data_IF_422375310904
#
_entry.id   IF_422375310904
#
_cell.length_a   1.000
_cell.length_b   1.000
_cell.length_c   1.000
_cell.angle_alpha   90.00
_cell.angle_beta   90.00
_cell.angle_gamma   90.00
#
_symmetry.space_group_name_H-M   'P 1'
#
loop_
_entity.id
_entity.type
_entity.pdbx_description
1 polymer ?
#
# COMPACT_ATOMS: atom_id res chain seq x y z
N UNK A 1 -12.95 -0.46 17.08
CA UNK A 1 -11.78 -1.04 18.04
C UNK A 1 -10.82 -1.86 17.09
N UNK A 2 -9.50 -1.58 17.30
CA UNK A 2 -7.71 -1.95 17.13
C UNK A 2 -7.99 -3.21 18.07
N UNK A 3 -6.91 -3.91 17.86
CA UNK A 3 -6.04 -5.07 18.67
C UNK A 3 -4.81 -5.55 17.76
N UNK A 4 -4.05 -5.93 18.84
CA UNK A 4 -2.89 -6.49 18.87
C UNK A 4 -2.53 -7.70 19.12
N UNK A 5 -1.57 -8.38 18.83
CA UNK A 5 -1.07 -9.67 19.53
C UNK A 5 0.16 -9.39 20.32
N UNK A 6 1.03 -10.27 21.20
CA UNK A 6 1.83 -10.46 21.78
C UNK A 6 3.62 -9.54 21.16
N UNK A 7 3.17 -10.19 19.70
CA UNK A 7 4.13 -9.38 18.97
C UNK A 7 3.94 -8.13 18.21
N UNK A 8 2.87 -7.42 18.54
CA UNK A 8 2.35 -6.16 17.62
C UNK A 8 2.08 -5.93 16.66
N UNK A 9 1.67 -7.06 16.07
CA UNK A 9 0.49 -7.31 14.83
C UNK A 9 -0.30 -6.79 14.67
N UNK A 10 -0.94 -6.31 13.99
CA UNK A 10 -2.29 -6.12 14.23
C UNK A 10 -3.27 -7.17 13.94
N UNK A 11 -4.71 -7.36 15.11
CA UNK A 11 -5.13 -8.61 14.74
C UNK A 11 -6.64 -8.49 14.45
N UNK A 12 -6.70 -7.10 14.68
CA UNK A 12 -8.20 -6.47 14.13
C UNK A 12 -8.19 -5.50 14.01
N UNK A 13 -9.22 -5.04 13.06
CA UNK A 13 -9.42 -3.22 13.01
C UNK A 13 -11.17 -3.34 12.48
N UNK A 14 -11.80 -2.86 13.21
CA UNK A 14 -13.15 -2.89 13.24
C UNK A 14 -13.46 -4.38 13.05
N UNK A 15 -14.34 -4.39 11.70
CA UNK A 15 -14.74 -5.92 11.65
C UNK A 15 -13.90 -6.57 10.49
N UNK A 16 -13.00 -6.53 10.48
CA UNK A 16 -11.90 -7.38 9.90
C UNK A 16 -10.94 -7.14 10.82
N UNK A 17 -10.92 -8.97 10.77
CA UNK A 17 -9.78 -9.49 11.40
C UNK A 17 -8.68 -10.06 10.40
N UNK A 18 -7.40 -9.91 11.20
CA UNK A 18 -6.03 -10.61 10.68
C UNK A 18 -4.99 -11.47 10.82
N UNK A 19 -4.64 -12.21 10.01
CA UNK A 19 -3.77 -13.23 10.18
C UNK A 19 -2.43 -13.09 9.53
N UNK A 20 -1.16 -13.64 10.22
CA UNK A 20 -0.13 -14.07 9.34
C UNK A 20 0.07 -15.29 9.37
N UNK A 21 1.20 -14.96 7.87
CA UNK A 21 2.37 -16.20 7.78
C UNK A 21 3.25 -16.54 9.01
N UNK A 22 4.28 -17.63 8.02
CA UNK A 22 5.47 -17.30 9.39
C UNK A 22 6.81 -16.35 9.00
N UNK A 23 6.30 -15.76 7.83
CA UNK A 23 7.25 -14.17 7.90
C UNK A 23 6.38 -12.92 8.21
N UNK A 24 5.79 -13.05 9.19
CA UNK A 24 5.00 -12.04 9.65
C UNK A 24 4.60 -11.07 8.59
N UNK A 25 4.14 -11.90 7.69
CA UNK A 25 3.37 -11.27 6.13
C UNK A 25 1.70 -11.27 6.42
N UNK A 26 0.54 -10.71 6.28
CA UNK A 26 -0.49 -10.69 6.30
C UNK A 26 -0.61 -11.57 5.33
N UNK A 27 -1.51 -13.07 5.89
CA UNK A 27 -1.69 -13.86 4.80
C UNK A 27 -3.66 -13.79 4.77
N UNK A 28 -4.16 -13.13 5.48
CA UNK A 28 -5.59 -12.75 5.63
C UNK A 28 -6.19 -11.69 6.27
N UNK A 29 -7.06 -10.91 5.11
CA UNK A 29 -7.31 -9.34 6.26
C UNK A 29 -9.63 -9.95 5.79
N UNK A 30 -10.06 -10.33 6.63
CA UNK A 30 -11.53 -10.54 6.23
C UNK A 30 -11.50 -12.00 5.07
N UNK A 31 -12.23 -10.95 3.98
CA UNK A 31 -12.62 -12.46 3.40
C UNK A 31 -11.65 -12.75 1.95
N UNK A 32 -10.07 -11.17 2.22
CA UNK A 32 -8.77 -10.84 1.29
C UNK A 32 -7.96 -11.99 1.35
N UNK A 33 -7.49 -12.89 1.12
CA UNK A 33 -6.04 -13.26 0.87
C UNK A 33 -4.96 -13.10 0.31
N UNK A 34 -3.64 -13.30 0.83
CA UNK A 34 -2.68 -13.04 0.12
C UNK A 34 -1.40 -13.66 0.11
N UNK A 35 -0.35 -13.78 -1.04
CA UNK A 35 0.78 -14.27 -1.10
C UNK A 35 1.96 -13.67 -1.50
N UNK A 36 3.08 -13.99 -1.34
CA UNK A 36 3.86 -13.17 -1.53
C UNK A 36 5.45 -13.96 -2.68
N UNK A 37 6.15 -13.04 -3.12
CA UNK A 37 7.22 -13.60 -3.35
C UNK A 37 8.14 -14.30 -2.46
N UNK A 38 9.15 -15.02 -3.03
CA UNK A 38 10.54 -15.14 -1.72
C UNK A 38 11.18 -14.26 -1.44
N UNK A 39 11.39 -12.92 -2.63
CA UNK A 39 11.61 -11.77 -1.71
C UNK A 39 10.59 -10.94 -0.72
N UNK A 40 9.69 -11.38 -0.54
CA UNK A 40 8.88 -10.56 0.63
C UNK A 40 7.98 -9.72 -0.13
N UNK A 41 7.79 -9.45 -1.49
CA UNK A 41 6.85 -8.57 -2.08
C UNK A 41 5.87 -9.22 -2.68
N UNK A 42 4.39 -8.60 -2.54
CA UNK A 42 3.13 -9.09 -2.68
C UNK A 42 3.04 -10.02 -3.99
N UNK A 43 3.10 -11.08 -4.25
CA UNK A 43 2.52 -11.69 -5.74
C UNK A 43 0.99 -11.35 -6.20
N UNK A 44 0.20 -11.61 -4.81
CA UNK A 44 -1.10 -11.67 -5.74
C UNK A 44 -2.28 -11.49 -4.42
N UNK A 45 -3.20 -10.71 -4.36
CA UNK A 45 -4.53 -10.32 -3.64
C UNK A 45 -5.57 -11.37 -4.30
N UNK A 46 -6.13 -11.98 -3.65
CA UNK A 46 -7.39 -12.73 -3.90
C UNK A 46 -8.47 -12.55 -2.88
N UNK A 47 -9.63 -11.65 -3.35
CA UNK A 47 -11.26 -11.65 -2.43
C UNK A 47 -12.16 -11.16 -3.63
N UNK A 48 -13.58 -11.62 -3.00
CA UNK A 48 -14.90 -11.59 -3.27
C UNK A 48 -14.59 -11.23 -4.92
N UNK A 49 -14.30 -12.86 -5.25
CA UNK A 49 -14.63 -13.28 -6.39
C UNK A 49 -13.25 -13.36 -7.76
N UNK A 50 -12.54 -12.06 -7.17
CA UNK A 50 -11.53 -11.23 -7.69
C UNK A 50 -10.13 -11.49 -7.68
N UNK A 51 -9.13 -11.45 -7.95
CA UNK A 51 -7.74 -12.19 -8.04
C UNK A 51 -6.84 -10.90 -8.80
N UNK A 52 -6.12 -10.56 -8.21
CA UNK A 52 -4.57 -9.35 -8.70
C UNK A 52 -3.02 -10.22 -8.65
N UNK A 53 -2.67 -10.19 -9.87
CA UNK A 53 -1.20 -10.41 -9.67
C UNK A 53 -0.63 -9.26 -9.61
N UNK A 54 0.51 -9.49 -8.94
CA UNK A 54 1.90 -8.36 -9.36
C UNK A 54 2.80 -8.51 -9.60
N UNK A 55 3.73 -7.95 -10.07
CA UNK A 55 4.75 -7.97 -11.26
C UNK A 55 5.86 -6.97 -10.85
N UNK A 56 6.90 -7.08 -10.33
CA UNK A 56 7.98 -5.83 -9.62
C UNK A 56 9.03 -5.80 -10.51
N UNK A 57 9.94 -4.67 -10.88
CA UNK A 57 11.24 -4.30 -11.14
C UNK A 57 12.01 -3.94 -10.04
N UNK A 58 12.76 -4.70 -9.12
CA UNK A 58 13.34 -4.49 -7.67
C UNK A 58 11.97 -4.25 -6.88
N UNK A 59 11.91 -2.48 -6.55
CA UNK A 59 10.65 -2.31 -5.45
C UNK A 59 9.86 -1.09 -6.41
N UNK A 60 9.68 -1.00 -7.82
CA UNK A 60 8.90 -0.61 -8.97
C UNK A 60 7.74 -1.25 -9.06
N UNK A 61 6.54 -0.98 -8.79
CA UNK A 61 5.44 -1.78 -9.65
C UNK A 61 5.47 -1.70 -10.80
N UNK A 62 5.66 -2.51 -11.57
CA UNK A 62 5.53 -2.65 -13.08
C UNK A 62 3.96 -2.81 -13.82
N UNK A 63 3.78 -4.06 -13.18
CA UNK A 63 2.28 -4.78 -13.52
C UNK A 63 1.62 -5.04 -12.23
N UNK A 64 0.10 -4.75 -12.78
CA UNK A 64 -0.71 -5.25 -11.82
C UNK A 64 -2.18 -5.59 -12.45
N UNK A 65 -2.06 -7.22 -12.44
CA UNK A 65 -3.14 -7.81 -13.62
C UNK A 65 -3.20 -7.73 -15.11
N UNK A 66 -4.56 -6.59 -15.61
CA UNK A 66 -3.74 -6.12 -17.14
C UNK A 66 -3.44 -4.80 -17.06
N UNK A 67 -2.94 -4.41 -15.81
CA UNK A 67 -2.83 -2.81 -15.79
C UNK A 67 -1.06 -2.47 -16.26
N UNK A 68 -0.27 -2.30 -17.01
CA UNK A 68 1.04 -1.99 -16.89
C UNK A 68 1.44 -0.70 -16.18
N UNK A 69 2.63 -0.22 -15.47
CA UNK A 69 2.95 0.79 -15.24
C UNK A 69 4.44 1.10 -15.95
N UNK A 70 4.48 2.74 -16.16
CA UNK A 70 5.90 3.57 -16.54
C UNK A 70 5.91 4.01 -15.26
N UNK A 71 7.57 3.79 -14.68
CA UNK A 71 8.06 4.40 -13.62
C UNK A 71 8.88 5.66 -13.39
N UNK A 72 8.73 6.61 -13.25
CA UNK A 72 10.03 7.70 -13.01
C UNK A 72 10.82 6.91 -12.18
N UNK A 73 12.20 7.04 -12.21
CA UNK A 73 12.77 6.48 -11.35
C UNK A 73 13.12 7.75 -9.99
N UNK A 74 12.96 6.89 -8.94
CA UNK A 74 13.14 7.45 -7.61
C UNK A 74 13.15 6.64 -6.04
N UNK A 75 14.05 7.46 -5.38
CA UNK A 75 14.81 6.23 -4.21
C UNK A 75 13.94 5.45 -3.65
N UNK A 76 12.75 5.37 -3.56
CA UNK A 76 11.67 4.56 -2.95
C UNK A 76 11.37 3.50 -3.87
N UNK A 77 11.92 3.30 -4.99
CA UNK A 77 11.98 1.96 -6.08
C UNK A 77 11.02 2.46 -7.44
N UNK A 78 10.33 3.45 -7.42
CA UNK A 78 9.83 4.00 -8.50
C UNK A 78 8.44 4.78 -8.36
N UNK A 79 8.03 6.18 -8.84
CA UNK A 79 6.91 6.45 -8.96
C UNK A 79 6.28 6.54 -10.53
N UNK A 80 4.71 5.67 -9.90
CA UNK A 80 3.98 5.65 -11.24
C UNK A 80 3.57 6.77 -12.25
N UNK A 81 3.88 7.29 -13.46
CA UNK A 81 3.41 8.05 -14.12
C UNK A 81 2.68 8.07 -15.05
N UNK A 82 2.71 6.55 -15.44
CA UNK A 82 1.02 6.25 -16.58
C UNK A 82 0.96 4.41 -15.78
N UNK A 83 -0.46 4.39 -15.61
CA UNK A 83 -0.78 3.58 -15.56
C UNK A 83 -2.00 3.11 -16.28
N UNK A 84 -1.85 1.90 -17.32
CA UNK A 84 -2.60 1.87 -18.33
C UNK A 84 -2.09 3.20 -19.72
N UNK A 85 -4.21 3.31 -19.82
CA UNK A 85 -4.35 4.67 -20.91
C UNK A 85 -4.08 5.56 -19.69
N UNK A 86 -3.80 5.96 -18.19
CA UNK A 86 -4.30 6.76 -17.82
C UNK A 86 -3.13 7.49 -17.07
N UNK A 87 -2.99 8.75 -17.07
CA UNK A 87 -1.64 9.61 -16.55
C UNK A 87 -1.82 10.11 -15.08
N UNK A 88 -0.86 9.75 -14.22
CA UNK A 88 -0.56 10.18 -13.01
C UNK A 88 0.22 11.04 -12.99
N UNK A 89 -0.34 12.16 -11.82
CA UNK A 89 0.07 13.17 -11.21
C UNK A 89 0.36 12.72 -9.73
N UNK A 90 1.39 12.60 -9.35
CA UNK A 90 2.31 12.32 -8.09
C UNK A 90 2.82 13.62 -7.23
N UNK A 91 2.79 13.47 -5.64
CA UNK A 91 3.32 14.47 -4.79
C UNK A 91 5.47 13.84 -5.36
N UNK A 92 5.92 15.17 -4.48
CA UNK A 92 7.62 15.17 -4.42
C UNK A 92 7.60 13.43 -4.15
N UNK A 93 7.04 12.79 -2.98
CA UNK A 93 7.07 11.55 -2.07
C UNK A 93 6.67 10.32 -3.35
N UNK A 94 5.78 10.61 -4.44
CA UNK A 94 5.77 9.80 -4.89
C UNK A 94 3.85 8.91 -4.62
N UNK A 95 2.84 10.31 -4.33
CA UNK A 95 1.37 10.41 -3.31
C UNK A 95 1.02 10.80 -5.42
N UNK A 96 -0.09 9.80 -4.91
CA UNK A 96 -1.07 10.13 -6.06
C UNK A 96 -1.88 11.46 -5.61
N UNK A 97 -1.83 12.45 -6.41
CA UNK A 97 -2.23 13.87 -6.01
C UNK A 97 -4.10 13.59 -7.02
N UNK A 98 -3.90 13.13 -8.34
CA UNK A 98 -5.11 12.91 -9.37
C UNK A 98 -4.71 12.05 -10.69
N UNK A 99 -5.72 11.54 -11.49
CA UNK A 99 -5.43 10.65 -12.54
C UNK A 99 -5.93 11.78 -13.93
N UNK A 100 -5.36 11.57 -14.89
CA UNK A 100 -6.06 12.11 -16.15
C UNK A 100 -6.00 10.88 -17.37
N UNK A 101 -7.65 10.57 -17.37
CA UNK A 101 -7.97 9.32 -18.12
C UNK A 101 -8.88 9.57 -18.92
N UNK A 102 -9.41 9.32 -20.11
CA UNK A 102 -10.80 9.48 -20.93
C UNK A 102 -10.48 11.01 -21.05
N UNK A 103 -9.50 12.13 -20.97
CA UNK A 103 -9.08 13.34 -21.34
C UNK A 103 -10.18 13.88 -20.21
N UNK A 104 -10.40 13.70 -19.11
CA UNK A 104 -11.01 14.24 -17.42
C UNK A 104 -9.63 14.12 -16.65
N UNK A 105 -9.67 15.25 -15.93
CA UNK A 105 -9.11 14.80 -15.07
C UNK A 105 -9.86 14.91 -13.47
N UNK A 106 -9.29 14.07 -12.77
CA UNK A 106 -10.05 13.52 -11.68
C UNK A 106 -9.15 13.43 -10.50
N UNK A 107 -9.38 14.59 -9.37
CA UNK A 107 -8.41 15.02 -8.28
C UNK A 107 -8.39 13.87 -7.23
N UNK A 108 -7.30 13.19 -6.33
CA UNK A 108 -7.16 12.17 -5.84
C UNK A 108 -7.02 13.35 -4.42
N UNK A 109 -8.08 12.98 -3.32
CA UNK A 109 -7.69 14.23 -1.57
C UNK A 109 -7.60 13.21 -1.16
N UNK A 110 -6.36 13.51 -0.40
CA UNK A 110 -5.74 12.39 0.23
C UNK A 110 -5.47 13.25 1.81
N UNK A 111 -5.34 12.53 3.32
CA UNK A 111 -4.94 13.24 4.14
C UNK A 111 -3.27 13.13 4.22
N UNK A 112 -2.64 13.56 5.43
CA UNK A 112 -1.32 14.08 4.98
C UNK A 112 -0.72 12.35 5.45
N UNK A 113 -1.68 11.56 5.97
CA UNK A 113 -0.95 10.49 6.60
C UNK A 113 -1.66 9.12 5.23
N UNK A 114 -1.44 10.03 3.92
CA UNK A 114 -2.23 9.09 2.87
C UNK A 114 -3.98 8.70 2.52
N UNK A 115 -4.87 8.98 3.73
CA UNK A 115 -5.70 8.63 3.49
C UNK A 115 -6.89 9.12 2.95
N UNK A 116 -6.95 8.31 1.85
CA UNK A 116 -7.96 9.19 0.63
C UNK A 116 -9.35 9.44 1.41
N UNK A 117 -9.77 10.39 0.84
CA UNK A 117 -11.29 10.98 1.74
C UNK A 117 -12.68 10.95 0.67
N UNK A 118 -12.70 10.34 -0.16
CA UNK A 118 -13.73 9.27 -0.76
C UNK A 118 -12.81 7.82 -0.96
N UNK A 119 -13.65 7.19 -0.73
CA UNK A 119 -13.39 5.66 -0.79
C UNK A 119 -12.88 5.55 -2.33
N UNK A 120 -12.07 5.50 -2.64
CA UNK A 120 -11.35 5.21 -4.39
C UNK A 120 -12.20 3.48 -4.65
N UNK A 121 -13.31 4.13 -5.06
CA UNK A 121 -13.89 3.61 -5.97
C UNK A 121 -13.02 1.91 -6.37
N UNK A 122 -13.08 0.67 -6.61
CA UNK A 122 -12.29 -0.38 -6.58
C UNK A 122 -11.42 -0.19 -7.62
N UNK A 123 -12.23 0.66 -8.91
CA UNK A 123 -11.59 1.00 -9.97
C UNK A 123 -10.18 2.02 -9.61
N UNK A 124 -10.23 2.99 -9.18
CA UNK A 124 -8.98 3.90 -8.63
C UNK A 124 -7.84 3.16 -7.44
N UNK A 125 -7.82 1.99 -7.13
CA UNK A 125 -7.42 1.04 -6.19
C UNK A 125 -6.20 1.07 -7.27
N UNK A 126 -6.04 1.21 -8.22
CA UNK A 126 -4.97 0.74 -9.21
C UNK A 126 -3.91 1.82 -9.48
N UNK A 127 -4.76 3.05 -9.38
CA UNK A 127 -4.13 4.27 -9.63
C UNK A 127 -3.54 5.09 -7.87
N UNK A 128 -4.31 4.38 -7.07
CA UNK A 128 -4.15 5.42 -5.75
C UNK A 128 -2.74 4.21 -5.62
N UNK A 129 -1.51 5.34 -5.19
CA UNK A 129 0.13 5.12 -4.67
C UNK A 129 0.25 6.52 -3.22
N UNK A 130 1.02 5.84 -2.68
CA UNK A 130 1.38 6.60 -1.63
C UNK A 130 2.59 6.61 -0.86
N UNK A 131 3.88 7.54 -1.29
CA UNK A 131 5.03 7.18 -1.13
C UNK A 131 5.54 6.32 -2.25
N UNK A 132 4.98 5.85 -3.55
CA UNK A 132 5.28 5.29 -4.44
C UNK A 132 4.86 3.52 -4.50
N UNK A 133 4.02 3.55 -3.30
CA UNK A 133 3.66 1.84 -2.73
C UNK A 133 1.87 2.12 -3.04
N UNK A 134 1.51 1.10 -3.64
CA UNK A 134 0.15 0.59 -4.17
C UNK A 134 -0.73 0.42 -3.36
N UNK A 135 -1.84 1.12 -3.27
CA UNK A 135 -2.97 0.30 -2.56
C UNK A 135 -3.82 -1.03 -2.81
N UNK A 136 -3.60 -1.74 -1.48
CA UNK A 136 -4.18 -3.20 -2.02
C UNK A 136 -5.60 -2.73 -0.73
N UNK A 137 -6.60 -3.80 -1.56
CA UNK A 137 -7.70 -3.61 -0.78
C UNK A 137 -7.41 -4.67 0.18
N UNK A 138 -7.53 -4.38 1.88
CA UNK A 138 -7.57 -5.28 3.01
C UNK A 138 -6.64 -5.14 3.53
N UNK A 139 -5.37 -4.76 2.92
CA UNK A 139 -3.75 -4.73 3.25
C UNK A 139 -3.37 -3.25 3.40
N UNK A 140 -3.85 -2.27 2.48
CA UNK A 140 -3.40 -0.99 2.69
C UNK A 140 -2.60 -0.73 1.92
N UNK A 141 -1.42 0.43 2.38
CA UNK A 141 -0.07 0.56 1.20
C UNK A 141 0.73 -0.39 1.78
N UNK A 142 0.92 -1.23 0.41
CA UNK A 142 2.26 -2.28 0.24
C UNK A 142 3.74 -1.81 0.42
N UNK A 143 4.29 -2.12 1.24
CA UNK A 143 5.74 -2.09 1.47
C UNK A 143 6.45 -3.72 1.23
N UNK A 144 7.52 -3.37 0.54
CA UNK A 144 8.99 -4.57 1.13
C UNK A 144 8.61 -5.30 2.31
N UNK A 145 8.38 -4.76 2.91
CA UNK A 145 8.48 -5.50 4.92
C UNK A 145 7.32 -5.29 5.46
N UNK A 146 6.62 -4.22 5.44
CA UNK A 146 5.57 -3.91 6.33
C UNK A 146 3.99 -3.41 5.22
N UNK A 147 3.24 -3.76 5.52
CA UNK A 147 2.07 -2.67 5.30
C UNK A 147 1.85 -1.70 6.10
N UNK A 148 1.10 -0.31 5.59
CA UNK A 148 0.90 0.49 6.03
C UNK A 148 -0.49 1.24 5.84
N UNK A 149 -0.83 1.28 7.06
CA UNK A 149 -2.22 1.69 7.51
C UNK A 149 -2.86 2.91 7.76
N UNK A 150 -3.58 3.80 5.97
CA UNK A 150 -3.38 5.23 6.61
C UNK A 150 -4.67 5.78 7.31
N UNK A 151 -5.31 4.76 7.60
CA UNK A 151 -7.17 5.37 8.64
C UNK A 151 -6.33 5.39 9.84
N UNK A 152 -5.54 4.42 10.05
CA UNK A 152 -4.61 4.52 11.47
C UNK A 152 -3.38 5.43 11.40
N UNK A 153 -2.53 5.84 10.30
CA UNK A 153 -1.15 6.41 10.26
C UNK A 153 -0.48 5.23 10.58
N UNK A 154 -0.65 3.96 11.00
CA UNK A 154 0.55 3.55 11.36
C UNK A 154 0.96 1.86 10.36
N UNK A 155 2.38 1.59 10.48
CA UNK A 155 2.65 0.22 10.14
C UNK A 155 1.88 -0.84 10.76
N UNK A 156 1.35 -1.81 10.17
CA UNK A 156 0.44 -3.05 10.20
C UNK A 156 1.24 -3.91 11.26
N UNK A 157 2.59 -3.93 11.24
CA UNK A 157 3.32 -5.05 12.46
C UNK A 157 4.42 -3.91 12.81
N UNK A 158 5.26 -4.43 13.75
CA UNK A 158 6.55 -3.69 14.05
C UNK A 158 7.68 -3.99 13.32
N UNK A 159 8.84 -3.18 13.18
CA UNK A 159 9.36 -3.10 12.32
C UNK A 159 10.12 -4.19 12.55
N UNK A 160 10.46 -5.24 11.72
CA UNK A 160 11.43 -6.48 11.17
C UNK A 160 12.82 -6.64 11.83
N UNK A 161 13.62 -5.04 11.85
CA UNK A 161 15.07 -4.74 12.59
C UNK A 161 14.91 -4.64 13.79
N UNK A 162 13.67 -3.90 14.41
CA UNK A 162 14.02 -3.30 15.57
C UNK A 162 13.43 -2.04 16.03
N UNK A 163 14.60 -1.50 16.68
CA UNK A 163 14.66 0.22 16.73
C UNK A 163 15.57 1.36 15.96
N UNK A 164 15.54 1.08 15.19
CA UNK A 164 16.09 1.82 14.35
C UNK A 164 15.98 3.44 14.10
N UNK A 165 14.36 3.63 14.34
CA UNK A 165 13.28 4.51 14.00
C UNK A 165 12.96 5.27 15.34
N UNK A 166 13.27 4.61 16.28
CA UNK A 166 13.32 4.76 17.75
C UNK A 166 11.77 4.13 18.72
N UNK A 167 11.48 4.55 19.57
CA UNK A 167 10.82 3.56 20.62
C UNK A 167 9.32 3.15 19.95
N UNK A 168 8.80 4.15 19.35
CA UNK A 168 7.23 3.97 18.48
C UNK A 168 7.58 2.97 17.06
N UNK A 169 7.75 2.03 17.40
CA UNK A 169 7.48 1.12 16.23
C UNK A 169 6.80 0.80 15.40
N UNK A 170 5.82 1.44 15.59
CA UNK A 170 4.29 1.76 14.62
C UNK A 170 4.78 2.85 13.65
N UNK A 171 5.20 4.00 14.20
CA UNK A 171 4.73 5.29 14.03
C UNK A 171 5.39 4.94 12.15
N UNK A 172 4.63 5.79 11.19
CA UNK A 172 5.06 6.46 9.62
C UNK A 172 6.05 7.18 10.23
N UNK A 173 7.01 7.51 9.40
CA UNK A 173 7.63 8.82 9.39
C UNK A 173 8.12 9.34 10.19
N UNK A 174 8.16 8.68 11.80
CA UNK A 174 8.42 9.71 12.64
C UNK A 174 6.94 9.64 13.42
N UNK A 175 5.67 9.82 12.17
CA UNK A 175 4.84 11.27 12.29
C UNK A 175 4.68 12.18 12.00
N UNK A 176 5.87 12.54 10.94
CA UNK A 176 5.92 13.47 10.06
C UNK A 176 5.52 12.70 8.23
N UNK A 177 4.56 12.72 8.31
CA UNK A 177 4.11 11.99 6.96
C UNK A 177 4.52 13.05 5.77
N UNK A 178 5.49 14.00 5.39
CA UNK A 178 5.64 14.42 4.97
C UNK A 178 6.89 14.44 4.56
N UNK A 179 8.00 13.49 5.21
CA UNK A 179 9.72 13.31 5.33
C UNK A 179 9.85 12.32 5.12
N UNK A 180 10.86 11.56 4.59
CA UNK A 180 11.77 10.05 4.69
C UNK A 180 12.95 10.56 5.35
#
# INVERSE_FOLDING_TARGET
MHKYDAAGRLTREGATSYSYNFWNKVAKAGSESYSYFASGQIAQAAGDGKKENFTWDGLALIRRDKTNYMNEPYITGGNPVLAGSSVLFNDLLGSSLGIKSNGKFNPISRTAFGSVRQAADNENAKTDFFTGKPHIKGLGYAFLFRNYRPKLGKWQTTDPIGYPDGWNNLAYGNNHGNRL
#
